data_IF_290134790210
#
_entry.id   IF_290134790210
#
_cell.length_a   1.000
_cell.length_b   1.000
_cell.length_c   1.000
_cell.angle_alpha   90.00
_cell.angle_beta   90.00
_cell.angle_gamma   90.00
#
_symmetry.space_group_name_H-M   'P 1'
#
loop_
_entity.id
_entity.type
_entity.pdbx_description
1 polymer ?
#
# COMPACT_ATOMS: atom_id res chain seq x y z
N UNK A 1 -15.91 23.94 0.88
CA UNK A 1 -16.07 23.90 2.51
C UNK A 1 -16.63 22.97 3.07
N UNK A 2 -17.40 22.10 2.69
CA UNK A 2 -18.08 21.05 3.22
C UNK A 2 -16.98 19.81 2.75
N UNK A 3 -16.58 20.06 2.15
CA UNK A 3 -15.39 18.47 1.89
C UNK A 3 -14.48 18.58 2.53
N UNK A 4 -14.05 19.59 3.05
CA UNK A 4 -12.92 19.81 3.86
C UNK A 4 -13.20 19.33 5.34
N UNK A 5 -14.34 20.32 5.90
CA UNK A 5 -14.83 19.52 7.25
C UNK A 5 -15.45 17.69 7.10
N UNK A 6 -16.01 17.17 6.10
CA UNK A 6 -16.05 15.60 5.69
C UNK A 6 -14.75 14.98 5.82
N UNK A 7 -13.85 15.40 5.14
CA UNK A 7 -12.29 15.29 5.17
C UNK A 7 -11.67 15.13 6.24
N UNK A 8 -11.80 16.12 7.19
CA UNK A 8 -11.69 16.12 8.41
C UNK A 8 -11.95 15.37 9.69
N UNK A 9 -13.36 15.31 9.71
CA UNK A 9 -13.87 14.36 10.60
C UNK A 9 -13.79 12.84 10.21
N UNK A 10 -13.72 12.47 9.29
CA UNK A 10 -13.17 11.12 8.88
C UNK A 10 -12.42 11.00 9.26
N UNK A 11 -10.61 12.06 9.34
CA UNK A 11 -9.30 11.78 9.61
C UNK A 11 -9.44 11.52 11.24
N UNK A 12 -10.73 12.23 11.79
CA UNK A 12 -10.31 12.54 13.35
C UNK A 12 -10.93 11.09 13.79
N UNK A 13 -11.78 9.86 12.67
CA UNK A 13 -12.04 8.48 13.22
C UNK A 13 -11.10 7.57 13.15
N UNK A 14 -10.52 7.93 11.54
CA UNK A 14 -9.96 7.20 11.26
C UNK A 14 -8.53 6.68 11.82
N UNK A 15 -7.60 7.93 11.70
CA UNK A 15 -6.32 7.77 12.57
C UNK A 15 -6.09 7.31 14.19
N UNK A 16 -6.83 7.47 14.86
CA UNK A 16 -6.95 6.94 15.91
C UNK A 16 -7.51 5.26 15.30
N UNK A 17 -8.52 4.64 14.85
CA UNK A 17 -8.78 3.44 14.61
C UNK A 17 -7.29 2.58 13.57
N UNK A 18 -6.58 3.54 12.70
CA UNK A 18 -5.51 2.99 12.10
C UNK A 18 -4.36 2.64 13.25
N UNK A 19 -4.34 3.72 14.64
CA UNK A 19 -3.07 3.57 15.88
C UNK A 19 -3.76 1.92 16.54
N UNK A 20 -4.67 1.79 16.64
CA UNK A 20 -5.31 0.69 17.20
C UNK A 20 -5.32 -0.58 16.58
N UNK A 21 -5.46 -0.48 15.30
CA UNK A 21 -4.94 -1.64 14.18
C UNK A 21 -3.85 -1.97 13.92
N UNK A 22 -3.01 -0.75 14.76
CA UNK A 22 -0.97 -0.87 14.05
C UNK A 22 -1.24 -1.82 15.67
N UNK A 23 -1.61 -1.16 16.87
CA UNK A 23 -1.44 -2.13 17.94
C UNK A 23 -1.57 -3.46 17.71
N UNK A 24 -2.86 -3.62 17.43
CA UNK A 24 -3.79 -5.17 17.08
C UNK A 24 -2.82 -6.14 16.17
N UNK A 25 -1.91 -5.29 15.18
CA UNK A 25 -0.71 -6.05 14.06
C UNK A 25 0.21 -6.91 14.63
N UNK A 26 0.24 -5.32 16.12
CA UNK A 26 1.97 -5.98 16.75
C UNK A 26 1.71 -6.86 17.99
N UNK A 27 0.49 -6.96 18.25
CA UNK A 27 0.44 -7.65 19.58
C UNK A 27 0.27 -9.34 18.88
N UNK A 28 -0.79 -9.45 17.87
CA UNK A 28 -1.16 -10.89 17.15
C UNK A 28 -0.26 -10.96 16.25
N UNK A 29 0.65 -10.51 15.88
CA UNK A 29 1.94 -10.74 14.98
C UNK A 29 2.89 -11.61 15.77
N UNK A 30 3.05 -11.33 17.00
CA UNK A 30 4.44 -11.52 18.28
C UNK A 30 3.50 -13.25 18.57
N UNK A 31 2.06 -12.69 19.45
CA UNK A 31 1.81 -13.82 20.29
C UNK A 31 0.50 -14.96 19.67
N UNK A 32 0.24 -14.35 18.66
CA UNK A 32 -1.26 -14.95 17.79
C UNK A 32 -0.76 -15.59 16.63
N UNK A 33 -1.64 -16.10 15.77
CA UNK A 33 -1.57 -16.07 14.45
C UNK A 33 -1.67 -15.47 13.70
N UNK A 34 -0.21 -15.11 12.65
CA UNK A 34 -0.25 -14.52 11.58
C UNK A 34 -1.07 -14.06 10.11
N UNK A 35 -1.54 -15.21 9.99
CA UNK A 35 -3.27 -15.73 9.00
C UNK A 35 -3.94 -14.07 9.26
N UNK A 36 -4.25 -14.35 10.61
CA UNK A 36 -5.03 -12.98 11.03
C UNK A 36 -4.97 -11.54 10.93
N UNK A 37 -3.74 -11.58 10.95
CA UNK A 37 -3.30 -9.70 10.55
C UNK A 37 -3.02 -9.77 8.99
N UNK A 38 -2.07 -10.84 8.33
CA UNK A 38 -1.76 -10.88 7.34
C UNK A 38 -2.59 -9.97 6.20
N UNK A 39 -3.57 -9.73 6.11
CA UNK A 39 -4.75 -8.52 5.20
C UNK A 39 -4.44 -7.85 5.75
N UNK A 40 -4.27 -7.27 7.14
CA UNK A 40 -4.13 -5.84 7.30
C UNK A 40 -2.76 -5.79 7.03
N UNK A 41 -1.69 -6.15 7.31
CA UNK A 41 -0.14 -5.74 7.16
C UNK A 41 0.36 -5.80 5.41
N UNK A 42 -0.90 -6.66 4.82
CA UNK A 42 -0.44 -5.91 3.28
C UNK A 42 -1.35 -4.64 3.07
N UNK A 43 -2.87 -4.30 3.33
CA UNK A 43 -3.17 -3.02 3.36
C UNK A 43 -2.05 -2.15 3.81
N UNK A 44 -1.59 -2.31 5.11
CA UNK A 44 -0.73 -1.15 5.55
C UNK A 44 0.33 -1.02 4.92
N UNK A 45 0.90 -1.60 4.05
CA UNK A 45 1.94 -2.08 2.89
C UNK A 45 1.95 -0.74 1.89
N UNK A 46 0.60 -1.46 1.40
CA UNK A 46 -0.21 -0.60 0.07
C UNK A 46 -0.49 0.85 0.66
N UNK A 47 -0.87 0.97 1.85
CA UNK A 47 -1.14 2.38 2.20
C UNK A 47 0.23 3.15 2.50
N UNK A 48 1.35 2.88 2.90
CA UNK A 48 2.39 3.33 2.82
C UNK A 48 3.10 3.45 1.63
N UNK A 49 2.89 2.08 0.83
CA UNK A 49 3.49 3.03 -1.06
C UNK A 49 2.61 3.77 -1.56
N UNK A 50 1.45 4.21 -1.15
CA UNK A 50 0.37 5.06 -2.36
C UNK A 50 1.03 6.64 -1.55
N UNK A 51 0.95 6.72 0.20
CA UNK A 51 0.91 7.79 0.48
C UNK A 51 2.36 7.96 0.52
N UNK A 52 3.83 7.58 0.55
CA UNK A 52 5.58 7.92 0.85
C UNK A 52 5.68 7.95 -0.37
N UNK A 53 5.38 6.61 -1.51
CA UNK A 53 6.54 6.28 -2.34
C UNK A 53 5.44 6.96 -3.61
N UNK A 54 4.08 7.55 -3.44
CA UNK A 54 3.59 7.79 -4.84
C UNK A 54 3.14 6.64 -6.05
N UNK A 55 3.34 5.33 -5.03
CA UNK A 55 2.48 4.03 -5.96
C UNK A 55 0.98 3.74 -5.90
N UNK A 56 0.66 3.09 -6.67
CA UNK A 56 -1.06 2.85 -6.48
C UNK A 56 -1.38 1.97 -4.82
N UNK A 57 -2.92 2.29 -5.07
CA UNK A 57 -3.75 1.84 -3.72
C UNK A 57 -3.58 0.13 -4.22
N UNK A 58 -3.37 -0.50 -4.92
CA UNK A 58 -3.51 -1.59 -5.62
C UNK A 58 -2.01 -2.63 -5.55
N UNK A 59 -1.09 -1.79 -5.02
CA UNK A 59 0.12 -2.24 -4.96
C UNK A 59 1.17 -2.79 -3.51
N UNK A 60 1.93 -3.38 -3.62
CA UNK A 60 2.76 -3.64 -2.14
C UNK A 60 3.70 -2.63 -2.72
N UNK A 61 4.83 -1.90 -1.75
CA UNK A 61 5.96 -1.47 -1.79
C UNK A 61 7.41 -1.96 -2.46
N UNK A 62 6.98 -3.20 -2.45
CA UNK A 62 7.80 -3.86 -3.29
C UNK A 62 7.68 -4.52 -4.89
N UNK A 63 6.44 -4.37 -5.49
CA UNK A 63 5.89 -4.46 -6.56
C UNK A 63 6.01 -3.15 -7.42
N UNK A 64 5.96 -1.77 -6.42
CA UNK A 64 5.94 -0.78 -6.88
C UNK A 64 7.48 -0.53 -7.06
N UNK A 65 8.76 -0.86 -6.34
CA UNK A 65 9.88 -1.22 -6.22
C UNK A 65 10.60 -2.05 -7.51
N UNK A 66 9.80 -3.09 -7.71
CA UNK A 66 10.11 -3.80 -9.11
C UNK A 66 9.42 -2.77 -10.61
N UNK A 67 8.42 -1.99 -10.51
CA UNK A 67 7.71 -1.88 -11.69
C UNK A 67 9.00 -0.01 -11.84
N UNK A 68 9.31 0.35 -10.77
CA UNK A 68 10.52 1.19 -10.94
C UNK A 68 12.02 1.25 -10.48
N UNK A 69 11.90 -0.05 -10.79
CA UNK A 69 13.67 -0.32 -10.16
C UNK A 69 14.96 0.38 -10.49
N UNK A 70 14.76 1.33 -11.88
CA UNK A 70 15.69 2.42 -11.97
C UNK A 70 15.97 3.73 -11.26
N UNK A 71 14.80 3.70 -10.14
CA UNK A 71 15.04 5.14 -9.43
C UNK A 71 16.07 3.89 -8.32
N UNK A 72 16.67 5.43 -7.50
CA UNK A 72 17.98 4.90 -6.29
C UNK A 72 16.93 4.82 -5.22
N UNK A 73 15.86 4.34 -4.57
CA UNK A 73 15.04 4.22 -3.48
C UNK A 73 14.48 2.73 -3.70
N UNK A 74 14.00 2.54 -4.91
CA UNK A 74 13.51 1.34 -5.39
C UNK A 74 14.88 0.44 -5.41
N UNK A 75 15.88 0.82 -5.94
CA UNK A 75 17.16 -0.40 -5.88
C UNK A 75 17.34 -0.77 -4.29
N UNK A 76 17.68 0.07 -3.29
CA UNK A 76 17.90 0.13 -1.93
C UNK A 76 16.52 -1.27 -1.48
N UNK A 77 15.23 -0.96 -1.76
CA UNK A 77 14.48 -1.52 -1.67
C UNK A 77 14.53 -3.26 -1.99
N UNK A 78 15.16 -3.30 -3.68
CA UNK A 78 15.47 -4.44 -3.98
C UNK A 78 16.15 -5.39 -3.44
N UNK A 79 17.57 -4.37 -3.00
CA UNK A 79 18.51 -4.60 -2.44
C UNK A 79 18.55 -5.76 -0.55
N UNK A 80 17.80 -4.57 -0.50
CA UNK A 80 17.42 -5.11 1.09
C UNK A 80 16.40 -6.13 1.25
N UNK A 81 15.83 -6.08 0.32
CA UNK A 81 14.19 -7.81 0.30
C UNK A 81 15.58 -8.48 -0.37
N UNK A 82 15.89 -8.73 -1.24
CA UNK A 82 16.39 -10.11 -2.24
C UNK A 82 17.59 -10.17 -0.99
N UNK A 83 18.30 -9.78 0.09
CA UNK A 83 18.78 -10.26 1.32
C UNK A 83 18.33 -11.30 2.33
N UNK A 84 16.63 -10.96 2.06
CA UNK A 84 16.20 -12.04 2.80
C UNK A 84 15.57 -13.08 2.45
N UNK A 85 15.17 -12.70 1.04
CA UNK A 85 14.31 -13.60 -0.25
C UNK A 85 14.84 -13.39 -1.47
N UNK A 86 15.38 -13.96 -2.25
CA UNK A 86 15.92 -13.67 -3.60
C UNK A 86 15.05 -13.21 -4.54
N UNK A 87 14.68 -12.50 -5.37
CA UNK A 87 14.15 -12.18 -6.36
C UNK A 87 12.35 -11.60 -5.94
N UNK A 88 12.62 -11.12 -4.41
CA UNK A 88 11.44 -10.76 -3.59
C UNK A 88 10.60 -9.59 -4.30
N UNK A 89 11.14 -8.62 -4.66
CA UNK A 89 10.38 -7.77 -5.65
C UNK A 89 9.77 -7.93 -6.70
N UNK A 90 10.34 -8.82 -7.49
CA UNK A 90 10.41 -9.55 -9.14
C UNK A 90 8.85 -10.20 -8.56
N UNK A 91 9.20 -11.39 -8.06
CA UNK A 91 8.00 -12.22 -7.53
C UNK A 91 7.02 -11.20 -7.07
N UNK A 92 6.53 -10.22 -5.79
CA UNK A 92 5.86 -9.44 -5.50
C UNK A 92 5.04 -8.60 -6.70
N UNK A 93 5.43 -7.95 -7.47
CA UNK A 93 5.34 -7.59 -9.04
C UNK A 93 4.51 -8.25 -9.64
N UNK A 94 5.13 -9.75 -10.16
CA UNK A 94 4.34 -10.72 -10.66
C UNK A 94 3.25 -10.74 -10.45
N UNK A 95 2.99 -11.04 -9.40
CA UNK A 95 1.88 -10.96 -8.51
C UNK A 95 0.59 -10.14 -8.58
N UNK A 96 1.13 -8.51 -8.74
CA UNK A 96 0.13 -7.57 -8.31
C UNK A 96 0.31 -6.70 -9.78
N UNK A 97 0.96 -6.56 -10.67
CA UNK A 97 1.22 -6.35 -11.47
C UNK A 97 -0.77 -6.30 -12.67
N UNK A 98 -0.72 -7.87 -12.97
CA UNK A 98 -2.09 -8.05 -13.71
C UNK A 98 -3.54 -7.32 -12.87
N UNK A 99 -3.14 -7.21 -11.43
CA UNK A 99 -4.19 -6.01 -11.07
C UNK A 99 -4.53 -4.68 -11.34
N UNK A 100 -3.10 -4.15 -11.48
CA UNK A 100 -2.56 -2.85 -11.45
C UNK A 100 -3.21 -2.32 -12.88
N UNK A 101 -3.33 -3.29 -13.94
CA UNK A 101 -3.17 -3.70 -15.41
C UNK A 101 -4.79 -3.27 -15.71
N UNK A 102 -5.64 -3.96 -14.90
CA UNK A 102 -6.68 -4.10 -14.73
C UNK A 102 -7.00 -2.57 -14.56
N UNK A 103 -6.80 -2.12 -13.66
CA UNK A 103 -7.49 -1.05 -12.84
C UNK A 103 -7.52 0.16 -14.01
N UNK A 104 -5.92 0.46 -14.30
CA UNK A 104 -5.74 1.43 -15.17
C UNK A 104 -6.41 1.13 -16.66
N UNK A 105 -6.81 -0.11 -17.19
CA UNK A 105 -7.39 -0.49 -18.44
C UNK A 105 -9.03 -0.22 -18.66
N UNK A 106 -9.31 -0.57 -17.47
CA UNK A 106 -10.90 -0.09 -16.88
C UNK A 106 -11.14 1.29 -16.47
N UNK A 107 -10.33 2.30 -16.58
CA UNK A 107 -9.99 3.33 -15.72
C UNK A 107 -10.42 3.86 -14.32
N UNK A 108 -10.29 2.82 -13.42
CA UNK A 108 -11.21 2.87 -12.19
C UNK A 108 -9.90 4.10 -10.73
N UNK A 109 -9.11 4.19 -11.72
CA UNK A 109 -8.10 5.00 -10.63
C UNK A 109 -8.39 6.41 -11.04
N UNK A 110 -8.94 7.04 -12.37
CA UNK A 110 -9.71 8.19 -12.52
C UNK A 110 -10.54 8.90 -11.68
N UNK A 111 -10.46 9.66 -11.22
CA UNK A 111 -11.43 10.61 -10.26
C UNK A 111 -12.62 10.94 -11.05
N UNK A 112 -13.71 10.16 -10.60
CA UNK A 112 -15.51 10.58 -11.24
C UNK A 112 -16.27 11.37 -10.46
N UNK A 113 -15.84 11.84 -9.20
CA UNK A 113 -16.09 12.77 -7.97
C UNK A 113 -15.79 13.66 -8.05
N UNK A 114 -16.42 14.88 -7.84
CA UNK A 114 -15.29 16.75 -7.87
C UNK A 114 -14.54 16.56 -8.59
N UNK A 115 -14.97 16.70 -9.79
CA UNK A 115 -14.27 16.71 -11.15
C UNK A 115 -14.67 18.46 -10.88
N UNK A 116 -13.48 19.61 -10.48
CA UNK A 116 -13.12 20.88 -10.97
C UNK A 116 -13.12 21.13 -12.16
N UNK A 117 -14.35 21.31 -13.88
CA UNK A 117 -14.22 21.93 -14.56
C UNK A 117 -13.36 23.52 -14.57
#
# INVERSE_FOLDING_TARGET
MREKLAGTLLLCILVPLMIIGYLFIVIVGIFGKVSRVRQGVRALDHFVNATLFNGYAWESISSHAWREREKRWAKIVIQITDLFQKNHCKRANQREQPVIDLILHKGLNQQTIGKQL
#
